data_IF_636888012476
#
_entry.id   IF_636888012476
#
_cell.length_a   1.000
_cell.length_b   1.000
_cell.length_c   1.000
_cell.angle_alpha   90.00
_cell.angle_beta   90.00
_cell.angle_gamma   90.00
#
_symmetry.space_group_name_H-M   'P 1'
#
loop_
_entity.id
_entity.type
_entity.pdbx_description
1 polymer ?
#
# COMPACT_ATOMS: atom_id res chain seq x y z
N UNK A 1 -7.17 4.34 -25.15
CA UNK A 1 -7.44 6.06 -24.56
C UNK A 1 -5.76 6.59 -25.11
N UNK A 2 -5.98 7.94 -25.89
CA UNK A 2 -4.44 8.77 -25.78
C UNK A 2 -5.23 9.62 -25.27
N UNK A 3 -3.88 10.15 -24.16
CA UNK A 3 -4.27 11.22 -23.35
C UNK A 3 -3.41 12.69 -24.49
N UNK A 4 -3.94 13.75 -24.24
CA UNK A 4 -3.12 15.19 -24.66
C UNK A 4 -2.50 14.68 -24.27
N UNK A 5 -1.47 14.57 -23.75
CA UNK A 5 -0.05 14.25 -23.48
C UNK A 5 0.77 13.16 -24.33
N UNK A 6 0.09 12.61 -25.02
CA UNK A 6 0.58 11.44 -26.03
C UNK A 6 0.74 9.89 -25.25
N UNK A 7 0.36 9.83 -24.30
CA UNK A 7 0.06 8.44 -23.43
C UNK A 7 -0.91 7.71 -24.04
N UNK A 8 -0.49 6.69 -24.44
CA UNK A 8 -1.09 5.38 -25.14
C UNK A 8 -1.83 4.62 -23.21
N UNK A 9 -2.90 4.48 -23.10
CA UNK A 9 -3.14 4.08 -21.88
C UNK A 9 -4.28 2.68 -22.18
N UNK A 10 -4.47 1.52 -21.81
CA UNK A 10 -4.77 0.39 -22.02
C UNK A 10 -5.81 0.81 -20.47
N UNK A 11 -7.38 1.14 -20.77
CA UNK A 11 -8.33 1.22 -19.94
C UNK A 11 -9.24 0.08 -20.02
N UNK A 12 -10.04 -0.58 -19.29
CA UNK A 12 -11.18 -1.68 -18.97
C UNK A 12 -12.42 -1.16 -18.61
N UNK A 13 -13.67 -0.71 -19.41
CA UNK A 13 -15.32 -0.56 -18.84
C UNK A 13 -15.65 -1.50 -17.98
N UNK A 14 -16.03 -1.65 -17.15
CA UNK A 14 -16.90 -2.71 -16.27
C UNK A 14 -17.62 -2.69 -15.76
N UNK A 15 -18.91 -2.85 -15.15
CA UNK A 15 -20.13 -2.87 -14.42
C UNK A 15 -19.72 -4.21 -13.02
N UNK A 16 -19.81 -3.37 -11.62
CA UNK A 16 -20.07 -3.81 -10.40
C UNK A 16 -21.26 -3.68 -9.36
N UNK A 17 -22.19 -4.24 -9.58
CA UNK A 17 -23.39 -3.98 -8.79
C UNK A 17 -23.80 -2.55 -8.65
N UNK A 18 -24.50 -2.66 -10.18
CA UNK A 18 -25.14 -1.83 -11.32
C UNK A 18 -23.92 -0.10 -11.13
N UNK A 19 -23.08 -0.52 -10.80
CA UNK A 19 -22.09 1.17 -10.86
C UNK A 19 -21.10 0.50 -11.94
N UNK A 20 -21.39 1.50 -13.05
CA UNK A 20 -20.06 1.96 -14.05
C UNK A 20 -18.36 2.15 -13.40
N UNK A 21 -17.71 1.09 -13.54
CA UNK A 21 -16.42 1.51 -13.52
C UNK A 21 -15.28 1.28 -14.39
N UNK A 22 -14.10 2.22 -14.26
CA UNK A 22 -12.94 2.24 -15.11
C UNK A 22 -12.00 1.88 -14.29
N UNK A 23 -11.39 0.89 -15.42
CA UNK A 23 -9.93 0.25 -14.52
C UNK A 23 -8.83 0.51 -15.87
N UNK A 24 -7.42 1.11 -15.24
CA UNK A 24 -6.48 1.02 -15.65
C UNK A 24 -5.57 -0.80 -15.74
N UNK A 25 -5.30 -0.85 -16.79
CA UNK A 25 -4.43 -2.36 -17.08
C UNK A 25 -2.85 -1.69 -17.27
N UNK A 26 -2.77 -0.93 -17.61
CA UNK A 26 -1.04 -0.38 -18.23
C UNK A 26 -0.86 0.90 -18.93
N UNK A 27 -0.13 1.09 -19.25
CA UNK A 27 0.29 2.18 -20.50
C UNK A 27 1.37 1.49 -21.52
N UNK A 28 0.77 1.94 -22.57
CA UNK A 28 2.29 1.68 -23.82
C UNK A 28 3.09 2.12 -24.07
N UNK A 29 4.53 1.91 -24.00
CA UNK A 29 4.92 0.60 -24.87
C UNK A 29 5.11 -0.51 -23.43
N UNK A 30 4.95 0.02 -22.38
CA UNK A 30 5.42 -0.89 -21.34
C UNK A 30 4.31 -2.02 -21.10
N UNK A 31 3.28 -1.76 -21.17
CA UNK A 31 1.95 -3.08 -21.44
C UNK A 31 2.24 -3.38 -22.50
N UNK A 32 2.59 -4.61 -23.07
CA UNK A 32 1.92 -4.83 -24.48
C UNK A 32 0.50 -5.31 -25.11
N UNK A 33 -0.33 -5.60 -26.24
CA UNK A 33 -1.51 -5.71 -25.94
C UNK A 33 -1.93 -7.39 -25.76
N UNK A 34 -1.02 -8.04 -25.62
CA UNK A 34 -0.98 -9.28 -25.01
C UNK A 34 -1.57 -9.40 -23.36
N UNK A 35 0.03 -8.82 -23.23
CA UNK A 35 -0.40 -8.46 -21.22
C UNK A 35 -1.79 -7.29 -21.03
N UNK A 36 -1.99 -6.75 -22.39
CA UNK A 36 -3.13 -5.75 -21.56
C UNK A 36 -4.81 -7.13 -21.54
N UNK A 37 -4.55 -7.40 -22.81
CA UNK A 37 -5.68 -8.80 -22.89
C UNK A 37 -5.76 -10.01 -21.85
N UNK A 38 -4.45 -10.05 -21.41
CA UNK A 38 -4.49 -11.50 -20.14
C UNK A 38 -5.43 -10.84 -19.05
N UNK A 39 -4.25 -9.63 -19.20
CA UNK A 39 -4.86 -9.32 -17.39
C UNK A 39 -6.90 -8.85 -17.72
N UNK A 40 -7.16 -8.26 -18.52
CA UNK A 40 -8.75 -8.38 -19.00
C UNK A 40 -9.44 -9.57 -18.14
N UNK A 41 -8.97 -10.45 -19.44
CA UNK A 41 -9.55 -11.69 -18.84
C UNK A 41 -9.67 -12.58 -17.49
N UNK A 42 -8.67 -12.01 -16.73
CA UNK A 42 -8.31 -12.36 -15.03
C UNK A 42 -9.37 -11.67 -14.67
N UNK A 43 -9.75 -10.20 -14.91
CA UNK A 43 -10.39 -9.54 -14.26
C UNK A 43 -11.98 -9.59 -14.66
N UNK A 44 -12.30 -10.22 -15.73
CA UNK A 44 -13.81 -10.74 -16.28
C UNK A 44 -13.57 -11.69 -15.41
N UNK A 45 -13.00 -12.43 -15.23
CA UNK A 45 -13.34 -14.05 -13.89
C UNK A 45 -13.29 -13.72 -12.60
N UNK A 46 -12.89 -12.30 -12.42
CA UNK A 46 -12.72 -12.02 -10.77
C UNK A 46 -13.98 -11.52 -10.79
N UNK A 47 -14.43 -10.78 -11.49
CA UNK A 47 -15.96 -9.85 -11.71
C UNK A 47 -17.28 -11.14 -11.96
N UNK A 48 -17.02 -12.18 -12.55
CA UNK A 48 -17.96 -13.21 -12.13
C UNK A 48 -17.73 -13.54 -10.58
N UNK A 49 -16.94 -13.85 -10.43
CA UNK A 49 -16.60 -14.29 -8.79
C UNK A 49 -17.31 -13.57 -7.95
N UNK A 50 -18.03 -12.23 -8.37
CA UNK A 50 -18.06 -10.97 -7.51
C UNK A 50 -17.25 -9.85 -6.91
N UNK A 51 -16.18 -10.09 -7.26
CA UNK A 51 -14.90 -9.96 -6.53
C UNK A 51 -14.85 -8.37 -7.45
N UNK A 52 -14.74 -7.40 -6.51
CA UNK A 52 -14.15 -5.82 -7.63
C UNK A 52 -12.97 -5.50 -7.40
N UNK A 53 -12.31 -5.69 -8.83
CA UNK A 53 -10.92 -5.13 -8.71
C UNK A 53 -10.79 -3.82 -8.40
N UNK A 54 -11.50 -3.01 -7.85
CA UNK A 54 -11.47 -1.98 -7.97
C UNK A 54 -11.58 -1.19 -6.09
N UNK A 55 -12.07 -2.49 -5.55
CA UNK A 55 -11.70 -2.40 -4.03
C UNK A 55 -10.37 -2.90 -3.77
N UNK A 56 -9.96 -4.30 -4.30
CA UNK A 56 -8.81 -4.87 -4.00
C UNK A 56 -7.74 -3.59 -4.49
N UNK A 57 -7.72 -3.17 -5.54
CA UNK A 57 -6.93 -1.60 -5.52
C UNK A 57 -6.86 -1.00 -4.35
N UNK A 58 -8.21 -0.59 -4.02
CA UNK A 58 -8.21 0.18 -3.29
C UNK A 58 -7.56 -0.08 -1.30
N UNK A 59 -8.21 -1.53 -1.41
CA UNK A 59 -7.58 -2.09 -0.02
C UNK A 59 -6.09 -2.46 -0.47
N UNK A 60 -5.46 -2.44 -1.30
CA UNK A 60 -3.90 -2.88 -1.85
C UNK A 60 -3.10 -1.29 -1.20
N UNK A 61 -3.94 -0.09 -1.80
CA UNK A 61 -3.52 1.22 -1.51
C UNK A 61 -3.42 1.84 -0.10
N UNK A 62 -4.43 1.20 0.50
CA UNK A 62 -4.87 1.70 1.76
C UNK A 62 -3.82 1.12 2.54
N UNK A 63 -3.47 -0.80 2.65
CA UNK A 63 -2.99 -0.78 3.23
C UNK A 63 -1.24 -0.30 2.94
N UNK A 64 -1.08 0.03 1.82
CA UNK A 64 0.35 0.64 1.70
C UNK A 64 0.01 2.10 2.29
N UNK A 65 -0.83 2.84 2.63
CA UNK A 65 -0.52 4.07 3.44
C UNK A 65 -0.78 4.09 4.79
N UNK A 66 -1.29 3.06 5.15
CA UNK A 66 -1.65 2.83 6.91
C UNK A 66 -0.49 1.94 7.42
N UNK A 67 0.82 2.29 7.22
CA UNK A 67 1.98 1.65 7.55
C UNK A 67 2.33 1.74 8.90
N UNK A 68 3.04 1.12 10.03
CA UNK A 68 3.41 1.84 10.38
C UNK A 68 4.34 2.67 10.94
N UNK A 69 4.90 2.94 9.69
CA UNK A 69 5.83 4.33 9.90
C UNK A 69 5.36 5.37 9.83
N UNK A 70 4.33 5.67 8.97
CA UNK A 70 3.19 6.92 8.28
C UNK A 70 2.37 6.85 9.77
N UNK A 71 1.91 6.20 10.49
CA UNK A 71 1.10 6.36 11.59
C UNK A 71 1.89 6.95 12.86
N UNK A 72 3.05 6.43 13.23
CA UNK A 72 4.01 6.42 13.93
C UNK A 72 4.31 7.81 13.77
N UNK A 73 4.69 8.25 13.33
CA UNK A 73 5.02 9.62 12.40
C UNK A 73 3.85 10.97 12.52
N UNK A 74 2.49 10.31 12.62
CA UNK A 74 1.91 11.14 13.09
C UNK A 74 1.68 11.07 14.21
N UNK A 75 1.41 10.11 15.29
CA UNK A 75 1.31 9.97 16.38
C UNK A 75 2.54 10.68 17.32
N UNK A 76 3.99 10.56 16.51
CA UNK A 76 4.89 11.27 17.53
C UNK A 76 4.70 13.21 17.21
N UNK A 77 3.78 13.44 16.19
CA UNK A 77 3.61 14.78 15.88
C UNK A 77 2.27 15.24 17.25
N UNK A 78 1.40 14.33 17.19
CA UNK A 78 0.63 14.83 18.78
C UNK A 78 0.85 15.14 19.67
N UNK A 79 1.91 14.09 20.18
CA UNK A 79 2.18 13.97 21.48
C UNK A 79 3.09 15.21 22.07
N UNK A 80 2.49 16.19 23.50
CA UNK A 80 3.47 17.02 23.77
C UNK A 80 4.79 16.40 24.32
N UNK A 81 5.41 15.93 23.90
CA UNK A 81 6.76 15.62 24.51
C UNK A 81 7.73 16.88 24.49
N UNK A 82 8.48 17.28 25.36
CA UNK A 82 9.23 18.08 25.48
C UNK A 82 10.59 17.91 24.17
N UNK A 83 10.80 19.00 23.77
CA UNK A 83 11.89 19.22 22.25
C UNK A 83 12.89 17.71 22.50
N UNK A 84 13.39 17.55 23.70
CA UNK A 84 14.72 16.86 24.24
C UNK A 84 14.31 14.69 24.39
N UNK A 85 12.99 14.77 24.77
CA UNK A 85 12.11 13.62 24.67
C UNK A 85 11.48 13.56 23.59
N UNK A 86 10.75 13.93 22.79
CA UNK A 86 10.83 13.74 21.12
C UNK A 86 11.88 13.49 20.84
N UNK A 87 13.32 14.15 20.46
CA UNK A 87 14.38 13.87 19.56
C UNK A 87 14.97 12.63 19.95
N UNK A 88 14.72 11.79 21.15
CA UNK A 88 14.90 10.30 21.58
C UNK A 88 13.99 10.21 21.00
N UNK A 89 12.91 10.12 20.75
CA UNK A 89 11.73 9.18 20.27
C UNK A 89 11.90 8.68 18.56
N UNK A 90 11.87 10.23 18.53
CA UNK A 90 12.07 10.13 16.88
C UNK A 90 13.67 9.21 16.44
N UNK A 91 14.93 9.30 16.97
CA UNK A 91 15.72 8.59 17.07
C UNK A 91 15.31 6.74 17.38
N UNK A 92 14.58 7.05 18.39
CA UNK A 92 14.07 5.26 18.51
C UNK A 92 13.57 5.26 17.46
N UNK A 93 12.59 5.26 17.15
CA UNK A 93 11.76 4.94 15.61
C UNK A 93 12.75 4.93 14.59
N UNK A 94 13.50 5.91 14.13
CA UNK A 94 14.26 6.00 13.00
C UNK A 94 15.13 4.39 12.96
N UNK A 95 16.27 4.63 13.87
CA UNK A 95 17.31 3.85 13.70
C UNK A 95 17.14 2.29 14.42
N UNK A 96 15.98 2.48 15.06
CA UNK A 96 15.38 0.92 16.00
C UNK A 96 14.27 0.27 15.32
N UNK A 97 13.14 1.19 15.23
CA UNK A 97 11.68 0.54 14.65
C UNK A 97 12.03 0.44 13.19
N UNK A 98 11.75 1.41 12.28
CA UNK A 98 11.69 1.91 11.05
C UNK A 98 12.33 0.94 10.15
N UNK A 99 13.46 0.35 10.37
CA UNK A 99 14.17 -0.63 9.17
C UNK A 99 13.47 -1.60 9.32
N UNK A 100 12.96 -2.19 10.63
CA UNK A 100 12.31 -3.22 10.41
C UNK A 100 10.95 -3.78 10.26
N UNK A 101 10.22 -2.61 10.91
CA UNK A 101 8.26 -2.35 10.24
C UNK A 101 7.75 -1.64 9.88
N UNK A 102 8.59 -0.73 9.56
CA UNK A 102 8.05 0.59 9.07
C UNK A 102 7.35 0.59 8.02
N UNK A 103 7.57 -0.29 7.07
CA UNK A 103 6.68 -0.47 5.67
C UNK A 103 5.74 -1.26 5.59
N UNK A 104 5.43 -2.08 7.15
CA UNK A 104 4.16 -3.12 7.40
C UNK A 104 2.77 -2.41 7.35
N UNK A 105 2.07 -2.50 7.20
CA UNK A 105 0.72 -2.27 7.32
C UNK A 105 0.34 -2.58 9.21
N UNK A 106 -0.24 -1.68 9.53
CA UNK A 106 -0.63 -2.04 10.74
C UNK A 106 -1.76 -2.59 11.45
N UNK A 107 -2.41 -2.99 10.26
CA UNK A 107 -3.40 -4.40 10.19
C UNK A 107 -2.91 -5.40 10.37
N UNK A 108 -1.51 -5.53 9.84
CA UNK A 108 -1.36 -6.94 9.78
C UNK A 108 -0.01 -7.24 10.42
N UNK A 109 0.83 -5.80 11.54
CA UNK A 109 1.15 -6.65 12.51
C UNK A 109 0.72 -7.57 13.40
N UNK A 110 1.58 -8.24 13.72
CA UNK A 110 1.10 -9.16 14.89
C UNK A 110 2.14 -9.33 16.26
N UNK A 111 2.11 -9.70 17.26
CA UNK A 111 2.30 -9.81 18.20
C UNK A 111 4.02 -10.41 18.65
N UNK A 112 4.02 -11.52 18.25
CA UNK A 112 5.13 -12.01 17.06
C UNK A 112 6.04 -11.58 17.11
N UNK A 113 5.88 -10.95 15.84
CA UNK A 113 6.66 -10.25 15.28
C UNK A 113 7.51 -8.78 15.57
N UNK A 114 6.23 -8.36 16.28
CA UNK A 114 6.79 -7.37 17.39
C UNK A 114 7.61 -7.68 18.48
N UNK A 115 7.20 -8.92 19.10
CA UNK A 115 8.70 -9.34 19.80
C UNK A 115 10.05 -9.53 19.48
N UNK A 116 9.76 -10.01 17.95
CA UNK A 116 11.10 -10.74 17.17
C UNK A 116 11.88 -9.51 17.03
N UNK A 117 11.56 -8.33 16.82
CA UNK A 117 11.62 -6.53 16.64
C UNK A 117 12.37 -6.43 18.30
N UNK A 118 12.17 -6.57 18.97
CA UNK A 118 12.49 -5.79 20.42
C UNK A 118 13.69 -6.59 21.20
N UNK A 119 13.57 -8.28 20.77
CA UNK A 119 14.36 -9.30 21.27
C UNK A 119 15.67 -8.92 20.48
N UNK A 120 15.58 -8.46 18.83
CA UNK A 120 16.99 -8.02 17.96
C UNK A 120 17.53 -6.85 18.77
N UNK A 121 16.75 -5.95 19.21
CA UNK A 121 17.38 -4.53 19.80
C UNK A 121 17.75 -5.16 21.52
N UNK A 122 17.13 -5.99 21.79
CA UNK A 122 17.93 -6.66 23.22
C UNK A 122 18.96 -7.40 23.03
N UNK A 123 19.71 -7.55 21.78
CA UNK A 123 20.56 -8.26 21.02
C UNK A 123 21.91 -7.58 20.99
N UNK A 124 21.25 -6.11 20.90
CA UNK A 124 22.58 -4.89 20.26
C UNK A 124 22.89 -4.46 21.02
N UNK A 125 21.94 -4.36 22.56
CA UNK A 125 22.51 -2.97 23.42
C UNK A 125 23.28 -4.56 24.45
#
# INVERSE_FOLDING_TARGET
MITPADRRLWRLRYKVRGRESMLGLGTYPATSLKAARARRAELRTGLETGRDPAAERRAERASSSNTFETIAREWLAKQPFAPKTLKKAVWTFEDLLFPYIGSRPVSALTAPELLGVLRRLERRG
#
